data_IF_063180486754
#
_entry.id   IF_063180486754
#
_cell.length_a   1.000
_cell.length_b   1.000
_cell.length_c   1.000
_cell.angle_alpha   90.00
_cell.angle_beta   90.00
_cell.angle_gamma   90.00
#
_symmetry.space_group_name_H-M   'P 1'
#
loop_
_entity.id
_entity.type
_entity.pdbx_description
1 polymer ?
#
# COMPACT_ATOMS: atom_id res chain seq x y z
N UNK A 1 -19.81 7.81 -6.83
CA UNK A 1 -18.56 7.49 -6.37
C UNK A 1 -18.58 7.94 -5.02
N UNK A 2 -18.24 6.81 -4.21
CA UNK A 2 -17.59 7.10 -2.61
C UNK A 2 -16.30 6.76 -3.11
N UNK A 3 -15.66 7.68 -1.86
CA UNK A 3 -14.27 7.84 -1.46
C UNK A 3 -13.68 7.01 -1.34
N UNK A 4 -13.23 6.00 -2.23
CA UNK A 4 -11.88 4.58 -1.53
C UNK A 4 -11.35 4.46 0.00
N UNK A 5 -11.70 3.59 0.44
CA UNK A 5 -11.70 3.20 1.96
C UNK A 5 -10.18 2.68 2.37
N UNK A 6 -9.04 3.29 2.50
CA UNK A 6 -7.53 2.89 2.72
C UNK A 6 -7.64 3.31 4.63
N UNK A 7 -7.36 2.02 5.25
CA UNK A 7 -6.68 1.37 6.20
C UNK A 7 -5.05 1.61 6.63
N UNK A 8 -4.98 2.50 6.72
CA UNK A 8 -3.37 1.71 7.32
C UNK A 8 -2.44 1.87 8.81
N UNK A 9 -1.67 0.79 9.14
CA UNK A 9 -0.92 0.60 10.10
C UNK A 9 0.54 0.50 10.36
N UNK A 10 0.92 1.25 10.85
CA UNK A 10 2.59 1.18 11.36
C UNK A 10 3.13 1.21 12.06
N UNK A 11 3.67 0.10 12.41
CA UNK A 11 4.21 -1.05 13.97
C UNK A 11 5.45 -1.51 13.55
N UNK A 12 6.87 -1.33 13.66
CA UNK A 12 7.84 -2.06 14.59
C UNK A 12 8.17 -2.16 12.71
N UNK A 13 8.63 -0.98 11.76
CA UNK A 13 9.39 -1.13 10.95
C UNK A 13 7.85 -1.64 9.80
N UNK A 14 6.96 -2.05 9.75
CA UNK A 14 6.16 -2.36 9.07
C UNK A 14 5.10 -1.55 8.81
N UNK A 15 4.63 -0.72 7.18
CA UNK A 15 3.76 -0.83 6.86
C UNK A 15 2.46 -1.33 6.37
N UNK A 16 1.44 -1.64 7.08
CA UNK A 16 0.73 -2.42 6.35
C UNK A 16 -0.67 -1.46 6.11
N UNK A 17 -1.44 -1.68 4.86
CA UNK A 17 -2.60 -1.49 4.14
C UNK A 17 -3.57 -1.82 4.02
N UNK A 18 -4.85 -1.62 3.91
CA UNK A 18 -5.81 -2.25 3.18
C UNK A 18 -6.98 -1.45 2.81
N UNK A 19 -7.22 -1.81 1.22
CA UNK A 19 -8.20 -0.98 0.92
C UNK A 19 -9.78 -1.98 0.43
N UNK A 20 -10.55 -1.01 1.14
CA UNK A 20 -11.59 -2.14 2.04
C UNK A 20 -12.40 -2.58 0.97
N UNK A 21 -13.06 -1.44 -0.16
CA UNK A 21 -13.95 -1.81 -1.45
C UNK A 21 -13.64 -3.23 -2.34
N UNK A 22 -11.84 -3.19 -2.41
CA UNK A 22 -11.70 -4.25 -3.66
C UNK A 22 -10.78 -5.76 -2.49
N UNK A 23 -10.96 -5.28 -1.67
CA UNK A 23 -10.25 -6.42 -0.65
C UNK A 23 -8.38 -6.53 -1.03
N UNK A 24 -7.59 -5.09 -1.31
CA UNK A 24 -6.37 -5.49 -1.77
C UNK A 24 -6.27 -5.33 -0.35
N UNK A 25 -4.23 -5.53 -0.40
CA UNK A 25 -3.87 -5.67 1.18
C UNK A 25 -2.47 -5.19 0.32
N UNK A 26 -1.69 -4.13 1.01
CA UNK A 26 -0.48 -3.69 1.20
C UNK A 26 0.49 -3.95 2.00
N UNK A 27 1.99 -4.51 1.92
CA UNK A 27 2.70 -4.53 2.77
C UNK A 27 4.15 -3.72 2.54
N UNK A 28 4.99 -3.13 3.24
CA UNK A 28 5.83 -2.95 3.14
C UNK A 28 6.97 -2.89 3.85
N UNK A 29 8.46 -3.44 3.97
CA UNK A 29 9.15 -2.83 4.91
C UNK A 29 9.93 -1.60 4.87
N UNK A 30 10.04 -0.57 5.88
CA UNK A 30 10.94 0.22 6.02
C UNK A 30 12.38 -0.18 5.51
N UNK A 31 12.49 0.58 4.19
CA UNK A 31 14.15 0.29 3.75
C UNK A 31 13.62 -0.33 1.90
N UNK A 32 12.81 -1.10 1.88
CA UNK A 32 12.23 -1.81 0.56
C UNK A 32 12.07 -0.73 -0.41
N UNK A 33 12.44 -1.22 -1.36
CA UNK A 33 12.09 -0.51 -2.77
C UNK A 33 10.84 -0.95 -3.76
N UNK A 34 10.24 -2.12 -2.86
CA UNK A 34 8.65 -2.16 -3.39
C UNK A 34 7.82 -2.23 -2.63
N UNK A 35 6.18 -1.84 -2.45
CA UNK A 35 5.12 -2.40 -1.60
C UNK A 35 4.59 -3.76 -2.33
N UNK A 36 4.41 -4.92 -1.48
CA UNK A 36 3.89 -5.86 -2.23
C UNK A 36 2.08 -4.97 -2.24
N UNK A 37 1.81 -5.73 -3.17
CA UNK A 37 -0.16 -5.80 -3.35
C UNK A 37 -0.54 -7.29 -3.10
N UNK A 38 -1.12 -7.61 -2.67
CA UNK A 38 -1.97 -8.71 -2.33
C UNK A 38 -3.60 -8.87 -2.55
N UNK A 39 -3.99 -9.57 -3.10
CA UNK A 39 -5.84 -10.35 -2.98
C UNK A 39 -5.90 -11.65 -2.09
N UNK A 40 -6.50 -12.19 -0.81
CA UNK A 40 -6.82 -13.38 -0.66
C UNK A 40 -5.35 -13.99 -0.51
N UNK A 41 -4.36 -13.56 0.43
CA UNK A 41 -3.18 -13.36 0.20
C UNK A 41 -1.69 -14.29 -0.55
N UNK A 42 -2.81 -13.90 -1.64
CA UNK A 42 -1.52 -13.91 -3.29
C UNK A 42 -1.12 -12.72 -3.72
N UNK A 43 0.14 -12.45 -4.14
CA UNK A 43 0.74 -11.26 -4.72
C UNK A 43 -0.35 -11.00 -6.05
N UNK A 44 -0.54 -9.75 -6.17
CA UNK A 44 -0.68 -9.36 -7.56
C UNK A 44 -0.37 -8.40 -8.08
N UNK A 45 0.32 -7.57 -7.33
CA UNK A 45 1.38 -6.36 -7.57
C UNK A 45 2.09 -6.15 -7.12
N UNK A 46 2.89 -5.10 -7.61
CA UNK A 46 4.26 -4.86 -6.41
C UNK A 46 4.36 -3.23 -7.22
N UNK A 47 4.21 -2.32 -6.29
CA UNK A 47 4.29 -0.79 -6.54
C UNK A 47 6.27 -0.16 -6.23
N UNK A 48 6.58 -0.02 -6.81
CA UNK A 48 7.80 0.44 -6.63
C UNK A 48 8.17 1.68 -5.88
N UNK A 49 9.19 1.87 -4.77
CA UNK A 49 9.23 3.03 -3.56
C UNK A 49 10.64 3.51 -3.75
N UNK A 50 10.88 4.61 -3.72
CA UNK A 50 11.83 5.26 -4.27
C UNK A 50 13.08 5.25 -2.93
N UNK A 51 14.41 4.98 -3.05
CA UNK A 51 15.23 5.16 -2.32
C UNK A 51 15.04 5.86 -0.69
N UNK A 52 15.18 5.35 0.39
CA UNK A 52 14.97 6.34 1.79
C UNK A 52 13.59 7.06 1.22
N UNK A 53 12.50 6.21 0.98
CA UNK A 53 10.61 6.90 1.14
C UNK A 53 10.71 6.93 2.79
N UNK A 54 10.00 8.37 3.06
CA UNK A 54 9.61 7.95 4.88
C UNK A 54 7.73 7.31 4.61
N UNK A 55 7.78 6.36 5.58
CA UNK A 55 6.22 6.14 5.87
C UNK A 55 5.41 7.27 5.06
N UNK A 56 4.99 8.16 5.08
CA UNK A 56 4.37 9.37 4.59
C UNK A 56 4.32 9.13 2.81
N UNK A 57 5.30 9.05 2.36
CA UNK A 57 5.61 8.63 0.61
C UNK A 57 5.33 7.63 0.56
N UNK A 58 5.22 6.73 1.19
CA UNK A 58 4.79 4.83 0.78
C UNK A 58 3.13 5.44 1.21
N UNK A 59 2.82 5.68 2.29
CA UNK A 59 1.36 6.22 1.93
C UNK A 59 0.67 7.05 0.71
N UNK A 60 1.44 7.47 0.06
CA UNK A 60 0.79 8.58 -0.82
C UNK A 60 0.95 7.66 -2.30
N UNK A 61 2.28 7.05 -2.04
CA UNK A 61 1.77 5.77 -3.26
C UNK A 61 0.96 4.99 -3.34
N UNK A 62 0.82 4.12 -2.61
CA UNK A 62 -0.65 3.32 -2.17
C UNK A 62 -1.69 4.22 -2.53
N UNK A 63 -2.38 5.31 -2.21
CA UNK A 63 -3.39 6.04 -2.24
C UNK A 63 -3.41 6.82 -3.79
N UNK A 64 -1.97 6.85 -4.64
CA UNK A 64 -2.27 7.06 -5.89
C UNK A 64 -2.47 5.27 -6.78
N UNK A 65 -2.00 4.67 -6.13
CA UNK A 65 -2.50 3.49 -7.02
C UNK A 65 -3.89 3.15 -6.82
N UNK A 66 -4.50 3.33 -5.54
CA UNK A 66 -5.71 3.32 -5.42
C UNK A 66 -6.78 3.90 -6.20
N UNK A 67 -6.41 5.19 -6.04
CA UNK A 67 -7.21 6.65 -6.71
C UNK A 67 -6.89 6.05 -8.42
N UNK A 68 -5.93 5.30 -9.04
CA UNK A 68 -5.89 4.92 -10.39
C UNK A 68 -6.50 3.77 -11.30
N UNK A 69 -7.28 3.33 -10.01
CA UNK A 69 -7.59 1.84 -10.09
C UNK A 69 -9.33 1.93 -9.63
N UNK A 70 -9.79 3.18 -8.87
CA UNK A 70 -11.20 3.72 -8.88
C UNK A 70 -11.58 4.00 -9.38
#
# INVERSE_FOLDING_TARGET
>A
MSKPTINFDYRSGVLDAAWVEQQLEFSWFKGDDHVLVSLDASEVDSLHVPEAASVGAVKTIIRQYVRGKA
#
